data_IF_973937094263
#
_entry.id   IF_973937094263
#
_cell.length_a   1.000
_cell.length_b   1.000
_cell.length_c   1.000
_cell.angle_alpha   90.00
_cell.angle_beta   90.00
_cell.angle_gamma   90.00
#
_symmetry.space_group_name_H-M   'P 1'
#
loop_
_entity.id
_entity.type
_entity.pdbx_description
1 polymer ?
#
# COMPACT_ATOMS: atom_id res chain seq x y z
N UNK A 1 4.80 7.99 2.55
CA UNK A 1 3.69 6.86 1.77
C UNK A 1 4.66 5.43 2.48
N UNK A 2 6.07 4.97 1.59
CA UNK A 2 5.99 3.84 2.12
C UNK A 2 6.47 3.52 3.61
N UNK A 3 7.15 4.36 4.00
CA UNK A 3 7.38 3.67 5.92
C UNK A 3 5.72 3.42 6.70
N UNK A 4 4.86 4.24 6.21
CA UNK A 4 3.01 3.69 6.59
C UNK A 4 3.51 2.32 6.29
N UNK A 5 3.69 1.97 4.94
CA UNK A 5 3.07 1.01 4.48
C UNK A 5 4.09 -0.16 4.93
N UNK A 6 4.90 -0.56 5.06
CA UNK A 6 5.80 -1.26 5.91
C UNK A 6 5.28 -1.42 7.12
N UNK A 7 5.20 -0.49 7.86
CA UNK A 7 5.19 -0.50 9.48
C UNK A 7 3.56 -1.12 9.55
N UNK A 8 2.48 -0.54 8.39
CA UNK A 8 1.25 -1.76 8.48
C UNK A 8 1.58 -3.14 8.19
N UNK A 9 2.29 -3.41 7.35
CA UNK A 9 2.94 -4.81 6.71
C UNK A 9 3.54 -5.70 7.91
N UNK A 10 5.00 -4.99 8.60
CA UNK A 10 5.28 -5.43 9.87
C UNK A 10 5.27 -5.82 11.32
N UNK A 11 4.51 -4.55 11.83
CA UNK A 11 4.02 -3.79 13.03
C UNK A 11 2.64 -4.10 13.38
N UNK A 12 1.52 -3.41 12.55
CA UNK A 12 -0.07 -3.44 12.59
C UNK A 12 -0.28 -4.51 12.47
N UNK A 13 -0.04 -4.97 11.38
CA UNK A 13 -0.97 -6.48 11.14
C UNK A 13 -0.34 -7.75 11.63
N UNK A 14 0.90 -7.78 11.99
CA UNK A 14 1.19 -9.11 13.73
C UNK A 14 0.76 -8.46 14.79
N UNK A 15 0.36 -7.30 14.86
CA UNK A 15 -0.24 -7.12 16.58
C UNK A 15 -1.50 -7.17 16.48
N UNK A 16 -2.43 -7.08 15.41
CA UNK A 16 -3.83 -7.29 15.37
C UNK A 16 -4.09 -8.94 15.03
N UNK A 17 -3.20 -9.90 14.16
CA UNK A 17 -3.84 -10.62 14.02
C UNK A 17 -3.38 -11.94 15.84
N UNK A 18 -2.37 -11.23 16.46
CA UNK A 18 -2.93 -12.02 17.74
C UNK A 18 -3.62 -11.94 18.81
N UNK A 19 -4.56 -10.83 18.46
CA UNK A 19 -5.94 -10.19 18.92
C UNK A 19 -6.77 -11.81 19.18
N UNK A 20 -7.25 -11.71 20.33
CA UNK A 20 -8.78 -12.33 19.60
C UNK A 20 -9.88 -11.79 18.05
N UNK A 21 -10.44 -12.57 18.01
CA UNK A 21 -11.43 -12.69 16.77
C UNK A 21 -11.98 -11.22 16.38
N UNK A 22 -12.66 -10.69 17.22
CA UNK A 22 -13.27 -9.66 17.61
C UNK A 22 -12.72 -8.08 17.61
N UNK A 23 -11.81 -7.87 19.01
CA UNK A 23 -10.53 -6.77 18.67
C UNK A 23 -10.16 -6.73 17.26
N UNK A 24 -9.58 -8.08 16.96
CA UNK A 24 -8.90 -8.23 15.42
C UNK A 24 -9.77 -7.40 14.29
N UNK A 25 -11.04 -7.86 14.59
CA UNK A 25 -11.86 -7.47 13.26
C UNK A 25 -12.35 -6.35 13.47
N UNK A 26 -12.48 -5.58 14.71
CA UNK A 26 -12.43 -4.15 14.68
C UNK A 26 -10.76 -2.66 14.66
N UNK A 27 -10.00 -3.88 14.89
CA UNK A 27 -9.27 -2.58 14.89
C UNK A 27 -8.74 -2.93 13.04
N UNK A 28 -8.84 -3.88 12.57
CA UNK A 28 -8.61 -4.07 11.12
C UNK A 28 -9.96 -3.33 10.63
N UNK A 29 -10.78 -3.30 10.27
CA UNK A 29 -12.30 -2.26 10.19
C UNK A 29 -11.57 -1.27 9.93
N UNK A 30 -11.90 -0.35 11.80
CA UNK A 30 -11.54 0.82 11.99
C UNK A 30 -10.19 1.03 10.66
N UNK A 31 -8.73 0.57 11.04
CA UNK A 31 -7.84 1.11 9.93
C UNK A 31 -8.39 0.76 8.89
N UNK A 32 -9.33 -0.09 8.40
CA UNK A 32 -9.46 0.14 6.66
C UNK A 32 -10.29 1.10 6.82
N UNK A 33 -10.91 1.95 6.99
CA UNK A 33 -11.61 2.90 7.56
C UNK A 33 -10.81 4.43 7.08
N UNK A 34 -10.04 4.60 8.07
CA UNK A 34 -9.06 5.57 8.13
C UNK A 34 -8.10 5.79 7.11
N UNK A 35 -7.13 4.60 6.95
CA UNK A 35 -5.95 4.41 6.16
C UNK A 35 -6.49 4.16 4.60
N UNK A 36 -7.89 4.09 4.82
CA UNK A 36 -8.70 3.94 3.20
C UNK A 36 -8.98 5.34 3.10
N UNK A 37 -9.18 6.40 3.82
CA UNK A 37 -9.32 7.36 3.46
C UNK A 37 -8.17 8.79 3.45
N UNK A 38 -7.29 8.15 4.13
CA UNK A 38 -5.97 8.90 4.31
C UNK A 38 -4.82 8.74 2.78
N UNK A 39 -4.73 7.31 2.89
CA UNK A 39 -3.63 6.77 1.93
C UNK A 39 -3.78 6.73 0.87
N UNK A 40 -5.18 7.17 -0.11
CA UNK A 40 -4.61 7.93 -1.92
C UNK A 40 -4.24 8.76 -1.79
N UNK A 41 -4.54 9.95 -1.12
CA UNK A 41 -3.88 11.41 -1.09
C UNK A 41 -2.06 10.99 -1.30
N UNK A 42 -1.58 10.10 -0.44
CA UNK A 42 -0.18 9.86 0.12
C UNK A 42 0.46 8.92 -1.20
N UNK A 43 -0.50 8.26 -2.11
CA UNK A 43 -0.14 7.52 -3.52
C UNK A 43 -0.01 8.23 -4.73
N UNK A 44 -1.07 9.64 -4.40
CA UNK A 44 -1.30 10.42 -5.50
C UNK A 44 -0.18 11.14 -5.55
N UNK A 45 0.41 11.96 -4.54
CA UNK A 45 1.09 12.94 -4.41
C UNK A 45 2.51 12.17 -5.19
N UNK A 46 2.84 10.87 -4.35
CA UNK A 46 3.57 10.12 -4.61
C UNK A 46 3.88 10.21 -6.34
N UNK A 47 3.22 9.72 -6.77
CA UNK A 47 3.17 9.64 -8.28
C UNK A 47 2.98 10.73 -9.35
N UNK A 48 2.47 11.73 -8.54
CA UNK A 48 2.54 13.03 -9.14
C UNK A 48 3.78 13.64 -9.35
N UNK A 49 4.85 13.13 -7.89
CA UNK A 49 5.83 13.93 -8.43
C UNK A 49 7.11 13.11 -8.58
N UNK A 50 7.06 11.53 -8.59
CA UNK A 50 7.87 10.63 -9.57
C UNK A 50 7.61 11.35 -11.01
N UNK A 51 6.56 11.38 -11.40
CA UNK A 51 6.00 11.52 -12.71
C UNK A 51 6.56 13.04 -13.40
N UNK A 52 6.39 13.74 -12.59
CA UNK A 52 6.98 15.36 -12.70
C UNK A 52 8.80 15.13 -12.39
N UNK A 53 9.08 14.71 -11.74
CA UNK A 53 10.80 14.42 -11.96
C UNK A 53 11.12 14.05 -12.92
N UNK A 54 10.56 12.70 -13.13
CA UNK A 54 11.02 11.70 -14.35
C UNK A 54 10.71 12.75 -15.72
N UNK A 55 9.62 13.74 -15.96
CA UNK A 55 9.15 14.57 -17.16
C UNK A 55 10.32 15.46 -16.92
N UNK A 56 10.63 16.33 -16.03
CA UNK A 56 11.22 17.51 -15.17
C UNK A 56 13.02 17.14 -16.07
N UNK A 57 13.50 15.88 -15.66
CA UNK A 57 14.91 15.20 -16.05
C UNK A 57 14.97 14.57 -17.10
N UNK A 58 14.23 14.72 -18.02
CA UNK A 58 14.02 14.05 -19.24
C UNK A 58 15.76 14.62 -20.21
N UNK A 59 15.79 13.45 -20.61
CA UNK A 59 17.29 13.93 -21.37
C UNK A 59 18.52 13.49 -20.06
N UNK A 60 18.25 13.27 -19.31
CA UNK A 60 19.63 13.40 -18.51
C UNK A 60 19.60 11.67 -17.73
N UNK A 61 20.82 11.29 -17.38
CA UNK A 61 20.86 10.08 -16.84
C UNK A 61 19.62 9.89 -15.64
N UNK A 62 19.26 10.59 -14.89
CA UNK A 62 18.17 9.99 -13.92
C UNK A 62 16.86 9.76 -15.13
N UNK A 63 16.47 10.28 -15.79
CA UNK A 63 15.44 9.88 -16.54
C UNK A 63 14.64 8.80 -16.74
N UNK A 64 15.49 7.69 -16.99
CA UNK A 64 14.80 6.45 -17.23
C UNK A 64 14.28 5.64 -15.66
N UNK A 65 15.15 5.60 -14.86
CA UNK A 65 15.49 4.92 -13.86
C UNK A 65 14.09 6.01 -12.92
N UNK A 66 13.73 7.06 -13.04
CA UNK A 66 12.51 8.35 -12.70
C UNK A 66 11.30 7.75 -13.22
N UNK A 67 11.65 7.63 -14.20
CA UNK A 67 10.25 6.26 -14.89
C UNK A 67 9.71 5.08 -15.13
N UNK A 68 11.02 4.53 -14.45
CA UNK A 68 10.81 2.80 -13.76
C UNK A 68 9.95 3.11 -12.93
N UNK A 69 10.79 3.60 -11.40
CA UNK A 69 9.64 4.01 -10.46
C UNK A 69 8.78 4.61 -10.55
N UNK A 70 8.04 5.77 -11.13
CA UNK A 70 6.89 5.97 -11.66
C UNK A 70 5.79 4.74 -12.47
N UNK A 71 5.91 4.15 -13.15
CA UNK A 71 5.77 2.69 -13.25
C UNK A 71 5.23 1.82 -12.26
N UNK A 72 6.36 1.63 -11.46
CA UNK A 72 6.06 0.88 -10.15
C UNK A 72 5.12 1.19 -9.43
N UNK A 73 4.96 2.66 -8.91
CA UNK A 73 3.97 3.29 -8.30
C UNK A 73 2.93 3.34 -9.25
N UNK A 74 2.45 3.14 -10.15
CA UNK A 74 1.17 3.49 -11.03
C UNK A 74 0.71 1.67 -10.33
N UNK A 75 1.74 0.84 -10.82
CA UNK A 75 1.40 -0.77 -10.35
C UNK A 75 0.61 -1.06 -9.70
N UNK A 76 1.48 -0.30 -8.31
CA UNK A 76 0.73 -0.59 -6.84
C UNK A 76 -0.50 0.30 -6.67
N UNK A 77 -0.50 1.05 -7.48
CA UNK A 77 -2.27 1.90 -7.16
C UNK A 77 -3.01 0.79 -7.83
N UNK A 78 -2.58 0.41 -9.16
CA UNK A 78 -3.61 -0.49 -9.80
C UNK A 78 -3.72 -1.86 -9.18
N UNK A 79 -2.90 -2.37 -8.49
CA UNK A 79 -2.99 -3.56 -7.51
C UNK A 79 -3.73 -3.14 -6.05
N UNK A 80 -4.01 -2.33 -5.39
CA UNK A 80 -4.51 -1.57 -4.33
C UNK A 80 -6.09 -1.43 -4.93
N UNK A 81 -6.11 -0.93 -6.13
CA UNK A 81 -7.46 -0.57 -6.38
C UNK A 81 -8.31 -2.19 -7.03
N UNK A 82 -7.16 -2.69 -7.17
CA UNK A 82 -8.11 -4.36 -8.18
C UNK A 82 -8.11 -5.67 -6.96
N UNK A 83 -7.12 -5.25 -6.20
CA UNK A 83 -7.23 -6.41 -5.45
C UNK A 83 -6.88 -6.44 -3.61
N UNK A 84 -6.78 -5.17 -3.05
CA UNK A 84 -6.98 -4.82 -1.52
C UNK A 84 -7.90 -4.29 -1.34
N UNK A 85 -8.65 -3.39 -2.29
CA UNK A 85 -9.53 -2.01 -1.97
C UNK A 85 -10.91 -3.00 -1.86
N UNK A 86 -11.13 -4.21 -2.88
CA UNK A 86 -12.01 -5.12 -2.56
C UNK A 86 -12.59 -5.69 -0.97
N UNK A 87 -11.35 -6.07 -0.89
CA UNK A 87 -11.43 -6.71 0.68
C UNK A 87 -11.55 -6.04 1.71
N UNK A 88 -10.73 -4.46 1.72
CA UNK A 88 -11.25 -3.54 2.56
C UNK A 88 -12.20 -3.24 2.52
N UNK A 89 -13.24 -3.17 1.72
CA UNK A 89 -14.65 -2.33 1.33
C UNK A 89 -15.46 -3.77 2.20
N UNK A 90 -15.05 -4.80 2.09
CA UNK A 90 -16.29 -6.15 2.83
C UNK A 90 -15.31 -5.40 4.35
N UNK A 91 -14.09 -6.03 4.68
CA UNK A 91 -13.55 -5.79 6.13
C UNK A 91 -13.79 -4.70 6.95
N UNK A 92 -14.37 -3.30 6.67
CA UNK A 92 -15.14 -2.44 6.97
C UNK A 92 -16.20 -1.99 7.46
N UNK A 93 -16.90 -3.34 7.17
CA UNK A 93 -18.48 -3.74 8.15
C UNK A 93 -18.56 -5.13 8.61
N UNK A 94 -17.75 -5.32 8.92
CA UNK A 94 -17.11 -6.75 9.53
C UNK A 94 -17.40 -6.11 11.49
N UNK A 95 -17.76 -6.91 12.51
CA UNK A 95 -17.82 -6.60 14.07
C UNK A 95 -17.78 -8.21 14.37
N UNK A 96 -17.38 -8.25 15.53
CA UNK A 96 -17.04 -9.62 16.24
C UNK A 96 -18.56 -10.66 16.27
N UNK A 97 -19.54 -9.79 16.31
CA UNK A 97 -20.58 -10.61 15.98
C UNK A 97 -21.36 -10.81 14.62
N UNK A 98 -20.69 -9.99 13.59
CA UNK A 98 -21.27 -10.01 12.24
C UNK A 98 -20.01 -10.17 11.22
N UNK A 99 -19.29 -11.13 11.08
CA UNK A 99 -18.42 -11.76 10.11
C UNK A 99 -18.67 -12.58 8.78
N UNK A 100 -17.98 -12.95 8.03
CA UNK A 100 -18.10 -13.96 7.51
C UNK A 100 -17.59 -15.51 8.09
N UNK A 101 -17.43 -16.59 7.88
CA UNK A 101 -16.84 -17.81 8.17
C UNK A 101 -15.67 -17.40 7.85
N UNK A 102 -15.11 -17.39 6.41
CA UNK A 102 -13.49 -17.13 5.81
C UNK A 102 -13.41 -15.98 6.10
N UNK A 103 -13.28 -15.29 7.23
CA UNK A 103 -12.85 -13.52 7.72
C UNK A 103 -11.41 -13.79 7.47
N UNK A 104 -10.82 -14.94 8.19
CA UNK A 104 -9.32 -15.63 8.45
C UNK A 104 -8.70 -15.32 7.03
N UNK A 105 -9.32 -16.63 6.26
CA UNK A 105 -8.93 -16.26 4.89
C UNK A 105 -8.48 -15.17 3.95
N UNK A 106 -9.46 -14.71 3.99
CA UNK A 106 -9.74 -13.01 3.40
C UNK A 106 -8.68 -12.28 4.00
N UNK A 107 -8.37 -12.05 5.15
CA UNK A 107 -7.21 -11.20 5.97
C UNK A 107 -6.01 -11.53 5.66
N UNK A 108 -5.89 -12.86 5.58
CA UNK A 108 -4.30 -13.20 5.08
C UNK A 108 -4.40 -13.49 3.23
N UNK A 109 -5.43 -13.35 2.58
CA UNK A 109 -4.85 -12.96 1.69
C UNK A 109 -4.83 -11.49 1.08
N UNK A 110 -5.39 -10.64 1.61
CA UNK A 110 -4.61 -9.27 2.04
C UNK A 110 -3.49 -9.14 2.51
N UNK A 111 -2.93 -9.49 3.49
CA UNK A 111 -1.63 -10.18 4.24
C UNK A 111 -0.46 -10.04 3.19
N UNK A 112 -0.94 -11.04 2.58
CA UNK A 112 0.18 -11.44 1.30
C UNK A 112 -0.22 -10.36 0.48
N UNK A 113 -1.15 -10.17 -0.05
CA UNK A 113 -0.65 -9.29 -1.67
C UNK A 113 -0.32 -7.69 -0.88
N UNK A 114 -1.02 -7.41 0.28
CA UNK A 114 -0.14 -6.01 0.98
C UNK A 114 1.54 -6.09 1.03
N UNK A 115 2.05 -7.50 1.83
CA UNK A 115 3.38 -7.44 1.66
C UNK A 115 4.05 -7.89 0.26
N UNK A 116 3.38 -8.23 -0.62
CA UNK A 116 3.98 -7.68 -2.46
C UNK A 116 3.65 -6.42 -2.59
N UNK A 117 2.88 -5.85 -2.37
CA UNK A 117 2.80 -4.50 -2.84
C UNK A 117 3.74 -3.68 -2.16
N UNK A 118 4.57 -3.53 -0.69
CA UNK A 118 5.37 -2.98 -0.27
C UNK A 118 6.43 -3.29 -0.59
N UNK A 119 6.80 -4.54 -1.22
CA UNK A 119 8.03 -4.94 -1.84
C UNK A 119 8.08 -4.14 -3.19
N UNK A 120 7.08 -3.61 -3.93
CA UNK A 120 7.04 -2.77 -4.90
C UNK A 120 7.26 -1.58 -4.81
N UNK A 121 6.43 -1.16 -4.12
CA UNK A 121 6.86 0.55 -3.35
C UNK A 121 8.14 0.74 -2.84
N UNK A 122 9.04 -0.10 -2.48
CA UNK A 122 9.97 -0.06 -1.68
C UNK A 122 11.28 -0.01 -2.98
N UNK A 123 10.99 -1.01 -4.16
CA UNK A 123 12.04 -1.01 -5.27
C UNK A 123 11.59 0.67 -5.77
N UNK A 124 10.36 0.87 -6.24
CA UNK A 124 10.15 2.01 -6.80
C UNK A 124 10.82 3.30 -5.82
N UNK A 125 10.62 3.39 -4.55
CA UNK A 125 11.67 4.55 -3.88
C UNK A 125 12.88 4.18 -4.39
N UNK A 126 13.55 3.21 -3.98
CA UNK A 126 14.92 2.91 -4.21
C UNK A 126 15.56 3.43 -5.40
N UNK A 127 14.48 2.84 -6.32
CA UNK A 127 14.92 3.58 -7.59
C UNK A 127 14.80 4.61 -7.77
N UNK A 128 13.75 5.64 -7.16
CA UNK A 128 13.73 7.30 -7.32
C UNK A 128 14.86 7.85 -6.59
N UNK A 129 14.98 7.19 -5.00
CA UNK A 129 16.26 7.75 -4.93
C UNK A 129 17.56 7.66 -5.20
N UNK A 130 17.88 6.61 -6.00
CA UNK A 130 19.07 6.46 -6.87
C UNK A 130 18.75 7.58 -7.97
N UNK A 131 18.47 7.58 -8.83
CA UNK A 131 17.73 8.43 -10.13
C UNK A 131 18.17 10.04 -9.22
N UNK A 132 17.91 10.28 -7.93
CA UNK A 132 17.94 11.94 -7.35
C UNK A 132 19.60 12.27 -7.59
N UNK A 133 20.10 11.24 -7.11
CA UNK A 133 21.72 11.10 -7.19
C UNK A 133 22.40 10.83 -8.62
N UNK A 134 21.47 11.17 -9.32
CA UNK A 134 22.19 10.83 -10.94
C UNK A 134 21.92 12.20 -11.48
N UNK A 135 21.54 13.34 -10.97
CA UNK A 135 21.70 14.67 -11.47
C UNK A 135 22.77 15.40 -12.09
#
# INVERSE_FOLDING_TARGET
MVGVELAVAVVVNPITLRLPAGPSLTARADGARMLGAVMPVWYLASLVLTGAFAALTWGSASAGTAGIAAVLLAGSVIMSVALLVPINNRTRTWSAESHPADWREQIGRWDRLHIVRVAVIVAAFALLASAATLL
#
